data_IF_104710803004
#
_entry.id   IF_104710803004
#
_cell.length_a   1.000
_cell.length_b   1.000
_cell.length_c   1.000
_cell.angle_alpha   90.00
_cell.angle_beta   90.00
_cell.angle_gamma   90.00
#
_symmetry.space_group_name_H-M   'P 1'
#
loop_
_entity.id
_entity.type
_entity.pdbx_description
1 polymer ?
#
# COMPACT_ATOMS: atom_id res chain seq x y z
N UNK A 1 -4.31 -4.54 14.74
CA UNK A 1 -3.54 -3.84 15.78
C UNK A 1 -1.85 -3.51 15.11
N UNK A 2 -1.37 -2.95 14.44
CA UNK A 2 0.18 -2.71 14.20
C UNK A 2 0.96 -1.70 15.35
N UNK A 3 2.11 -1.62 15.54
CA UNK A 3 2.94 -0.69 16.21
C UNK A 3 3.88 -0.80 15.54
N UNK A 4 4.99 0.28 14.91
CA UNK A 4 5.67 0.69 14.92
C UNK A 4 6.55 1.41 15.67
N UNK A 5 8.44 1.41 15.63
CA UNK A 5 9.07 2.27 16.43
C UNK A 5 10.33 2.92 15.09
N UNK A 6 10.43 3.84 15.43
CA UNK A 6 12.09 4.35 14.74
C UNK A 6 13.01 3.20 15.32
N UNK A 7 14.17 3.25 14.65
CA UNK A 7 15.46 2.75 15.78
C UNK A 7 16.06 3.57 16.67
N UNK A 8 15.21 5.11 16.36
CA UNK A 8 15.89 5.97 17.95
C UNK A 8 14.73 5.78 18.85
N UNK A 9 13.81 5.54 18.64
CA UNK A 9 12.39 5.91 19.27
C UNK A 9 11.81 6.93 19.35
N UNK A 10 12.18 7.73 18.58
CA UNK A 10 11.55 9.58 17.87
C UNK A 10 10.16 9.30 17.88
N UNK A 11 9.84 8.09 16.98
CA UNK A 11 8.41 8.35 16.34
C UNK A 11 8.12 6.96 17.01
N UNK A 12 6.77 6.98 17.16
CA UNK A 12 5.45 5.87 18.33
C UNK A 12 4.32 5.84 16.94
N UNK A 13 4.28 4.57 16.35
CA UNK A 13 3.15 5.02 15.31
C UNK A 13 2.22 3.89 15.88
N UNK A 14 0.80 3.78 16.15
CA UNK A 14 -0.60 2.75 16.10
C UNK A 14 -1.15 2.76 15.00
N UNK A 15 -1.13 1.51 14.64
CA UNK A 15 -2.65 1.57 13.98
C UNK A 15 -3.68 0.62 13.89
N UNK A 16 -4.72 0.62 13.47
CA UNK A 16 -6.16 -0.30 13.50
C UNK A 16 -6.26 -0.55 11.72
N UNK A 17 -6.18 -1.46 11.39
CA UNK A 17 -5.93 -1.81 9.78
C UNK A 17 -5.09 -0.93 9.22
N UNK A 18 -5.99 -0.08 8.19
CA UNK A 18 -5.38 0.92 7.40
C UNK A 18 -5.06 2.37 7.82
N UNK A 19 -5.81 2.66 9.28
CA UNK A 19 -6.11 3.92 9.97
C UNK A 19 -4.87 4.03 11.11
N UNK A 20 -4.92 5.02 11.17
CA UNK A 20 -3.00 5.82 12.11
C UNK A 20 -4.39 6.51 13.32
N UNK A 21 -4.38 5.37 14.41
CA UNK A 21 -4.83 5.78 15.61
C UNK A 21 -3.93 6.72 16.50
N UNK A 22 -2.73 7.10 16.05
CA UNK A 22 -1.85 7.83 17.04
C UNK A 22 -0.06 7.98 16.58
N UNK A 23 0.24 9.50 16.42
CA UNK A 23 1.71 9.46 16.13
C UNK A 23 1.99 10.06 17.33
N UNK A 24 3.26 9.83 18.21
CA UNK A 24 4.12 10.51 18.82
C UNK A 24 5.60 10.94 18.23
N UNK A 25 5.99 11.89 18.70
CA UNK A 25 7.23 12.11 18.33
C UNK A 25 7.47 12.27 20.05
N UNK A 26 9.01 11.98 20.17
CA UNK A 26 9.63 12.10 20.81
C UNK A 26 10.45 13.66 20.84
N UNK A 27 11.06 13.77 22.27
CA UNK A 27 12.15 15.49 22.38
C UNK A 27 12.93 15.40 21.95
N UNK A 28 13.39 13.87 22.22
CA UNK A 28 15.03 13.84 20.87
C UNK A 28 14.84 14.18 20.37
N UNK A 29 13.62 14.33 18.52
CA UNK A 29 14.07 14.20 17.73
C UNK A 29 14.66 15.06 16.64
N UNK A 30 15.38 16.23 17.53
CA UNK A 30 16.02 17.67 16.69
C UNK A 30 17.60 16.58 16.52
N UNK A 31 17.60 15.81 17.74
CA UNK A 31 19.32 15.32 17.96
C UNK A 31 19.67 14.05 16.65
N UNK A 32 18.19 13.42 16.56
CA UNK A 32 18.47 12.43 15.64
C UNK A 32 17.67 12.66 14.09
N UNK A 33 16.82 13.76 13.79
CA UNK A 33 16.35 14.00 12.44
C UNK A 33 16.36 15.69 12.39
N UNK A 34 17.50 16.20 12.36
CA UNK A 34 17.63 17.91 11.97
C UNK A 34 17.32 18.17 10.84
N UNK A 35 17.31 17.27 9.74
CA UNK A 35 16.56 17.43 8.33
C UNK A 35 15.42 17.38 8.07
N UNK A 36 15.00 18.19 7.93
CA UNK A 36 13.30 17.78 7.30
C UNK A 36 12.73 16.92 6.32
N UNK A 37 14.01 16.81 5.73
CA UNK A 37 13.27 15.74 4.53
C UNK A 37 13.65 14.09 5.05
N UNK A 38 14.86 14.27 6.22
CA UNK A 38 14.79 13.05 6.46
C UNK A 38 14.45 12.47 7.87
N UNK A 39 13.67 13.67 8.82
CA UNK A 39 12.43 13.74 9.27
C UNK A 39 10.87 13.36 9.29
N UNK A 40 10.77 13.64 7.57
CA UNK A 40 9.78 13.24 6.94
C UNK A 40 9.41 11.38 6.13
N UNK A 41 11.03 11.39 6.07
CA UNK A 41 11.10 9.95 5.51
C UNK A 41 11.17 9.05 6.36
N UNK A 42 11.44 9.32 7.74
CA UNK A 42 12.33 8.15 8.28
C UNK A 42 10.36 7.94 8.90
N UNK A 43 9.56 8.75 9.20
CA UNK A 43 7.94 9.36 9.95
C UNK A 43 7.53 8.43 8.36
N UNK A 44 7.84 8.45 7.10
CA UNK A 44 6.96 7.59 6.27
C UNK A 44 6.90 6.37 6.50
N UNK A 45 8.43 6.38 6.54
CA UNK A 45 8.80 4.47 7.03
C UNK A 45 8.36 3.69 7.95
N UNK A 46 8.25 5.12 8.95
CA UNK A 46 7.25 4.08 10.33
C UNK A 46 5.96 3.84 10.39
N UNK A 47 5.74 4.52 9.47
CA UNK A 47 4.10 4.63 9.13
C UNK A 47 3.37 3.49 8.36
N UNK A 48 4.51 3.13 7.25
CA UNK A 48 4.63 2.05 6.46
C UNK A 48 4.56 0.77 7.07
N UNK A 49 5.83 0.77 8.07
CA UNK A 49 6.06 -0.59 8.65
C UNK A 49 4.86 -0.66 9.62
N UNK A 50 4.50 0.56 10.65
CA UNK A 50 3.15 0.04 11.42
C UNK A 50 1.68 -0.21 10.73
N UNK A 51 2.14 -0.70 8.72
CA UNK A 51 0.86 -0.92 8.53
C UNK A 51 0.44 -2.50 8.35
N UNK A 52 -0.24 -2.78 8.01
CA UNK A 52 -0.53 -4.49 8.12
C UNK A 52 0.22 -4.78 6.21
N UNK A 53 0.52 -5.71 6.57
CA UNK A 53 1.71 -6.41 5.31
C UNK A 53 0.71 -6.32 4.10
N UNK A 54 0.98 -6.42 2.90
CA UNK A 54 0.59 -7.01 2.26
C UNK A 54 0.52 -8.52 1.98
N UNK A 55 -1.38 -8.84 1.42
CA UNK A 55 -0.84 -10.44 1.79
C UNK A 55 -0.12 -10.94 0.83
N UNK A 56 0.67 -12.35 1.59
CA UNK A 56 1.45 -12.96 0.92
C UNK A 56 0.77 -13.39 -0.76
N UNK A 57 1.57 -13.82 -1.84
CA UNK A 57 1.12 -14.48 -3.08
C UNK A 57 1.44 -15.76 -2.43
N UNK A 58 0.49 -16.25 -2.72
CA UNK A 58 1.10 -17.84 -2.66
C UNK A 58 1.88 -18.85 -3.20
N UNK A 59 2.06 -19.47 -1.75
CA UNK A 59 2.87 -20.29 -2.00
C UNK A 59 3.11 -21.01 -3.26
N UNK A 60 4.53 -21.46 -4.28
CA UNK A 60 4.38 -22.71 -5.08
C UNK A 60 4.77 -23.94 -4.32
N UNK A 61 3.07 -24.54 -4.75
CA UNK A 61 3.62 -26.53 -4.30
C UNK A 61 4.21 -26.67 -6.15
N UNK A 62 5.04 -27.02 -5.78
CA UNK A 62 5.84 -28.03 -6.69
C UNK A 62 5.25 -29.22 -7.46
N UNK A 63 4.13 -29.42 -8.47
CA UNK A 63 3.81 -30.36 -8.61
C UNK A 63 4.55 -31.29 -9.84
N UNK A 64 5.13 -32.35 -10.03
CA UNK A 64 5.81 -32.67 -10.87
C UNK A 64 5.13 -33.82 -11.46
N UNK A 65 4.83 -32.90 -12.84
CA UNK A 65 4.00 -33.21 -14.24
C UNK A 65 4.67 -34.11 -15.03
N UNK A 66 4.31 -35.21 -16.10
CA UNK A 66 4.67 -35.82 -17.18
C UNK A 66 4.44 -34.97 -18.12
N UNK A 67 5.36 -34.38 -19.48
CA UNK A 67 5.90 -33.62 -20.20
C UNK A 67 4.52 -33.12 -21.06
N UNK A 68 3.96 -34.75 -21.81
CA UNK A 68 2.22 -34.90 -22.78
C UNK A 68 1.53 -34.04 -21.89
N UNK A 69 0.85 -34.61 -20.79
CA UNK A 69 0.43 -33.83 -19.38
C UNK A 69 0.65 -32.40 -19.04
N UNK A 70 1.22 -31.77 -18.95
CA UNK A 70 2.19 -30.58 -18.70
C UNK A 70 1.46 -29.87 -19.95
N UNK A 71 1.79 -29.68 -21.38
CA UNK A 71 1.28 -29.33 -22.11
C UNK A 71 -0.09 -29.52 -22.53
N UNK A 72 -0.86 -30.40 -22.49
CA UNK A 72 -2.93 -30.69 -21.83
C UNK A 72 -2.97 -29.49 -20.81
N UNK A 73 -2.44 -29.58 -19.83
CA UNK A 73 -2.56 -28.64 -18.56
C UNK A 73 -2.87 -26.78 -18.95
N UNK A 74 -1.56 -26.74 -19.74
CA UNK A 74 -0.42 -25.32 -19.75
C UNK A 74 -1.90 -25.11 -20.97
N UNK A 75 -2.34 -25.49 -21.77
CA UNK A 75 -3.19 -24.91 -22.68
C UNK A 75 -4.32 -24.51 -22.32
N UNK A 76 -5.24 -25.66 -21.25
CA UNK A 76 -6.04 -25.68 -20.65
C UNK A 76 -6.51 -24.53 -20.23
N UNK A 77 -5.18 -24.18 -18.57
CA UNK A 77 -5.28 -23.30 -17.97
C UNK A 77 -5.19 -21.89 -18.34
N UNK A 78 -4.26 -21.87 -19.57
CA UNK A 78 -4.13 -20.31 -20.81
C UNK A 78 -5.69 -20.22 -21.31
N UNK A 79 -6.12 -21.19 -22.04
CA UNK A 79 -7.67 -21.04 -22.42
C UNK A 79 -8.54 -20.55 -21.77
N UNK A 80 -8.32 -21.20 -20.58
CA UNK A 80 -9.57 -20.33 -19.70
C UNK A 80 -8.94 -19.33 -19.07
N UNK A 81 -7.72 -18.75 -18.89
CA UNK A 81 -7.18 -17.59 -18.61
C UNK A 81 -7.93 -16.57 -19.50
N UNK A 82 -7.20 -16.68 -20.95
CA UNK A 82 -8.09 -16.09 -21.94
C UNK A 82 -9.52 -15.75 -21.88
N UNK A 83 -10.33 -16.78 -22.21
CA UNK A 83 -11.32 -16.57 -21.77
C UNK A 83 -12.23 -15.56 -20.91
N UNK A 84 -11.53 -15.67 -20.04
CA UNK A 84 -11.90 -14.95 -18.51
C UNK A 84 -11.43 -13.44 -18.64
N UNK A 85 -10.63 -12.69 -19.13
CA UNK A 85 -9.78 -11.90 -19.65
C UNK A 85 -10.83 -10.86 -20.51
N UNK A 86 -11.21 -11.92 -21.43
CA UNK A 86 -12.22 -11.56 -22.16
C UNK A 86 -13.31 -10.57 -22.39
N UNK A 87 -14.14 -11.81 -21.38
CA UNK A 87 -14.92 -11.30 -20.68
C UNK A 87 -14.90 -10.25 -19.49
N UNK A 88 -13.82 -9.96 -18.96
CA UNK A 88 -13.65 -8.83 -18.26
C UNK A 88 -13.46 -7.63 -18.97
N UNK A 89 -12.71 -7.69 -20.65
CA UNK A 89 -12.51 -6.64 -21.13
C UNK A 89 -14.10 -6.07 -21.72
N UNK A 90 -14.65 -7.01 -21.89
CA UNK A 90 -16.31 -6.79 -22.71
C UNK A 90 -16.89 -6.20 -21.86
N UNK A 91 -16.95 -6.38 -20.26
CA UNK A 91 -17.51 -5.77 -19.17
C UNK A 91 -17.17 -4.58 -19.35
N UNK A 92 -15.88 -4.27 -18.84
CA UNK A 92 -14.54 -2.65 -18.72
C UNK A 92 -15.65 -2.03 -20.40
N UNK A 93 -15.55 -2.53 -21.25
CA UNK A 93 -15.99 -1.95 -22.44
C UNK A 93 -17.76 -1.72 -22.81
N UNK A 94 -18.60 -2.63 -22.00
CA UNK A 94 -19.71 -2.38 -21.62
C UNK A 94 -20.26 -1.17 -20.68
N UNK A 95 -18.64 -0.40 -19.86
CA UNK A 95 -18.92 0.04 -18.21
C UNK A 95 -19.67 -0.66 -17.60
N UNK A 96 -19.93 -1.76 -17.40
CA UNK A 96 -20.02 -2.61 -16.42
C UNK A 96 -19.05 -2.91 -14.99
N UNK A 97 -17.61 -2.20 -15.73
CA UNK A 97 -16.70 -2.62 -14.11
C UNK A 97 -16.67 -0.66 -13.89
N UNK A 98 -16.76 -1.05 -12.15
CA UNK A 98 -16.25 0.34 -11.78
C UNK A 98 -15.02 1.21 -12.08
N UNK A 99 -15.26 2.63 -12.48
CA UNK A 99 -13.98 3.38 -12.96
C UNK A 99 -13.32 3.88 -11.53
N UNK A 100 -12.27 3.12 -11.41
CA UNK A 100 -11.63 3.45 -10.57
C UNK A 100 -10.43 4.71 -11.06
N UNK A 101 -10.18 5.48 -9.94
CA UNK A 101 -9.36 6.35 -9.88
C UNK A 101 -8.29 6.69 -8.65
N UNK A 102 -7.00 6.49 -8.70
CA UNK A 102 -6.21 7.01 -7.95
C UNK A 102 -6.70 8.23 -6.96
N UNK A 103 -6.58 7.67 -5.60
CA UNK A 103 -7.10 9.20 -4.62
C UNK A 103 -6.19 10.31 -4.91
N UNK A 104 -6.94 11.28 -4.99
CA UNK A 104 -5.85 12.63 -4.62
C UNK A 104 -5.03 13.07 -3.69
N UNK A 105 -3.33 13.61 -3.93
CA UNK A 105 -3.08 13.80 -2.67
C UNK A 105 -3.99 14.67 -1.52
N UNK A 106 -3.99 14.43 -0.38
CA UNK A 106 -4.93 15.77 0.73
C UNK A 106 -3.48 16.28 1.50
N UNK A 107 -4.06 17.69 1.31
CA UNK A 107 -3.07 18.69 1.59
C UNK A 107 -3.87 19.71 2.42
N UNK A 108 -3.02 20.25 3.53
CA UNK A 108 -3.62 21.31 4.39
C UNK A 108 -3.81 22.51 3.82
N UNK A 109 -4.95 22.84 3.75
CA UNK A 109 -5.08 24.45 3.68
C UNK A 109 -4.41 25.35 3.88
N UNK A 110 -3.28 25.40 5.05
CA UNK A 110 -2.51 26.11 5.02
C UNK A 110 -0.68 25.89 4.57
N UNK A 111 -1.16 24.59 3.82
CA UNK A 111 0.03 24.23 3.26
C UNK A 111 1.31 23.62 4.40
N UNK A 112 0.97 23.32 5.37
CA UNK A 112 1.75 22.93 6.47
C UNK A 112 2.28 21.12 6.23
N UNK A 113 1.41 20.75 5.79
CA UNK A 113 1.87 19.05 5.47
C UNK A 113 0.72 19.01 4.00
N UNK A 114 1.47 17.48 3.01
CA UNK A 114 0.89 16.93 2.32
C UNK A 114 1.17 14.95 2.96
N UNK A 115 -0.11 14.73 2.27
CA UNK A 115 -0.51 13.03 2.54
C UNK A 115 -0.45 12.41 0.60
N UNK A 116 0.50 11.89 0.39
CA UNK A 116 0.49 11.22 -1.02
C UNK A 116 0.58 10.05 -0.88
N UNK A 117 -0.54 9.56 -1.78
CA UNK A 117 -0.66 8.10 -2.20
C UNK A 117 0.14 7.62 -3.65
N UNK A 118 -0.03 6.30 -3.69
CA UNK A 118 0.40 5.82 -4.97
C UNK A 118 -0.17 5.38 -6.28
N UNK A 119 0.18 5.55 -7.23
CA UNK A 119 -0.97 4.61 -8.23
C UNK A 119 -1.72 4.01 -8.34
N UNK A 120 -1.19 2.87 -7.27
CA UNK A 120 -2.16 1.85 -6.71
C UNK A 120 -3.52 2.82 -5.21
N UNK A 121 -3.43 3.48 -5.19
CA UNK A 121 -3.89 4.30 -4.31
C UNK A 121 -3.50 3.66 -2.64
N UNK A 122 -2.58 3.28 -2.56
CA UNK A 122 -1.70 3.22 -0.85
C UNK A 122 -1.10 4.52 -0.56
N UNK A 123 -1.13 4.46 0.40
CA UNK A 123 -0.39 5.28 0.68
C UNK A 123 1.54 5.46 0.80
N UNK A 124 1.83 6.46 0.18
CA UNK A 124 3.46 6.61 -0.10
C UNK A 124 3.89 7.27 0.82
N UNK A 125 3.81 8.74 0.88
CA UNK A 125 4.85 9.58 1.71
C UNK A 125 3.97 10.22 2.38
N UNK A 126 4.20 10.97 3.62
CA UNK A 126 4.14 12.06 4.01
C UNK A 126 4.88 13.62 4.38
N UNK A 127 4.60 14.56 3.98
CA UNK A 127 5.14 15.65 3.74
C UNK A 127 5.06 16.47 4.75
N UNK A 128 6.03 17.20 5.76
CA UNK A 128 5.50 18.62 6.11
C UNK A 128 6.66 19.63 5.59
N UNK A 129 6.48 20.92 6.01
CA UNK A 129 6.89 21.84 5.19
C UNK A 129 8.13 22.30 6.29
N UNK A 130 9.31 22.60 5.72
CA UNK A 130 10.40 22.76 6.41
C UNK A 130 10.41 24.28 7.78
N UNK A 131 9.81 25.06 7.15
CA UNK A 131 9.22 26.20 8.04
C UNK A 131 8.07 25.96 9.58
N UNK A 132 7.73 24.82 9.43
CA UNK A 132 6.85 23.64 10.73
C UNK A 132 8.33 23.39 11.79
N UNK A 133 9.45 22.86 11.33
CA UNK A 133 10.21 22.99 11.89
C UNK A 133 10.85 23.83 12.70
N UNK A 134 10.99 25.17 12.40
CA UNK A 134 11.96 26.68 12.77
C UNK A 134 11.51 26.56 14.50
N UNK A 135 10.45 26.51 14.91
CA UNK A 135 9.57 26.52 16.43
C UNK A 135 9.19 25.31 16.59
N UNK A 136 9.03 24.37 16.27
CA UNK A 136 8.64 22.90 16.40
C UNK A 136 8.46 22.59 17.62
N UNK A 137 7.80 21.96 18.51
CA UNK A 137 7.87 21.12 19.68
C UNK A 137 7.59 19.82 19.02
N UNK A 138 8.05 18.81 19.91
CA UNK A 138 7.94 17.39 19.81
C UNK A 138 6.36 17.10 19.93
N UNK A 139 5.57 17.81 21.07
CA UNK A 139 3.94 17.75 21.13
C UNK A 139 3.21 18.45 20.15
N UNK A 140 4.13 19.61 19.05
CA UNK A 140 3.24 20.22 18.14
C UNK A 140 3.38 19.47 16.72
N UNK A 141 4.39 18.92 16.82
CA UNK A 141 4.40 18.26 15.55
C UNK A 141 3.67 16.73 15.62
N UNK A 142 3.41 15.95 17.19
CA UNK A 142 2.95 15.18 17.37
C UNK A 142 1.18 15.38 17.32
N UNK A 143 0.88 16.43 17.43
CA UNK A 143 -0.28 17.06 16.76
C UNK A 143 -0.46 17.09 16.01
N UNK A 144 0.26 17.53 14.67
CA UNK A 144 0.42 18.38 13.34
C UNK A 144 0.07 17.15 12.51
N UNK A 145 1.24 15.96 13.17
CA UNK A 145 0.95 14.39 12.51
C UNK A 145 -0.55 13.63 12.77
N UNK A 146 -1.04 13.83 14.05
CA UNK A 146 -2.15 13.14 14.29
C UNK A 146 -3.46 13.96 13.22
N UNK A 147 -3.18 15.38 13.20
CA UNK A 147 -4.32 16.51 12.42
C UNK A 147 -4.70 15.71 11.22
N UNK A 148 -3.18 15.65 10.74
CA UNK A 148 -3.11 14.99 8.82
C UNK A 148 -3.56 13.85 8.61
N UNK A 149 -3.73 12.92 9.96
CA UNK A 149 -3.72 11.47 9.66
C UNK A 149 -5.05 11.36 9.73
N UNK A 150 -5.28 12.14 10.66
CA UNK A 150 -7.09 11.99 11.03
C UNK A 150 -8.20 11.74 10.01
N UNK A 151 -9.22 10.68 10.33
CA UNK A 151 -9.69 9.89 9.34
C UNK A 151 -9.22 9.65 8.45
N UNK A 152 -8.17 9.29 7.63
CA UNK A 152 -7.62 8.69 6.63
C UNK A 152 -7.58 7.62 6.52
N UNK A 153 -7.63 7.10 5.84
CA UNK A 153 -7.75 5.16 5.23
C UNK A 153 -6.16 5.40 4.25
N UNK A 154 -5.83 4.55 4.95
CA UNK A 154 -4.18 4.73 4.25
C UNK A 154 -3.80 3.86 2.93
N UNK A 155 -4.96 2.76 2.76
CA UNK A 155 -5.28 1.88 2.10
C UNK A 155 -6.67 2.46 1.02
N UNK A 156 -6.43 2.78 0.09
CA UNK A 156 -7.86 3.46 -0.87
C UNK A 156 -7.55 2.59 -2.26
N UNK A 157 -6.88 1.45 -1.82
CA UNK A 157 -6.73 0.48 -3.21
C UNK A 157 -8.29 0.29 -3.94
N UNK A 158 -7.76 0.11 -5.50
CA UNK A 158 -9.27 -0.17 -6.19
C UNK A 158 -9.69 -1.60 -5.78
N UNK A 159 -11.54 -1.71 -5.41
CA UNK A 159 -11.93 -3.02 -4.56
C UNK A 159 -11.51 -3.97 -5.82
N UNK A 160 -10.90 -5.20 -5.05
CA UNK A 160 -10.72 -6.15 -6.10
C UNK A 160 -11.83 -6.54 -6.47
N UNK A 161 -11.62 -6.84 -7.71
CA UNK A 161 -12.93 -7.30 -8.74
C UNK A 161 -12.78 -8.46 -8.14
N UNK A 162 -14.04 -9.61 -7.69
CA UNK A 162 -14.04 -10.82 -7.27
C UNK A 162 -13.72 -12.15 -8.41
N UNK A 163 -13.65 -11.46 -9.52
CA UNK A 163 -13.49 -12.67 -11.10
C UNK A 163 -11.76 -12.03 -10.96
N UNK A 164 -10.65 -11.13 -10.17
CA UNK A 164 -9.94 -11.38 -10.58
C UNK A 164 -8.38 -12.34 -10.23
N UNK A 165 -9.47 -13.12 -8.68
CA UNK A 165 -8.42 -14.21 -8.02
C UNK A 165 -8.85 -14.97 -8.79
N UNK A 166 -9.87 -15.50 -9.39
CA UNK A 166 -9.92 -16.49 -10.27
C UNK A 166 -9.15 -16.41 -12.02
N UNK A 167 -9.44 -15.33 -12.18
CA UNK A 167 -7.83 -14.91 -13.55
C UNK A 167 -6.83 -14.75 -13.22
N UNK A 168 -6.00 -14.35 -11.81
CA UNK A 168 -5.13 -14.76 -11.49
C UNK A 168 -4.41 -15.92 -10.84
N UNK A 169 -5.52 -16.66 -10.70
CA UNK A 169 -5.13 -17.90 -10.38
C UNK A 169 -4.84 -19.24 -12.01
N UNK A 170 -5.94 -18.95 -12.41
CA UNK A 170 -5.35 -19.68 -13.95
C UNK A 170 -3.98 -18.96 -14.34
N UNK A 171 -3.88 -18.07 -14.25
CA UNK A 171 -2.55 -17.29 -14.63
C UNK A 171 -1.07 -18.13 -13.84
N UNK A 172 -1.31 -18.07 -12.63
CA UNK A 172 -0.24 -18.92 -11.97
C UNK A 172 -0.17 -20.55 -12.52
N UNK A 173 -1.29 -20.68 -12.52
CA UNK A 173 -2.10 -22.39 -12.46
C UNK A 173 -0.78 -22.70 -14.01
N UNK A 174 -0.73 -21.70 -15.40
CA UNK A 174 -0.22 -21.43 -16.39
C UNK A 174 1.01 -21.20 -16.41
N UNK A 175 2.04 -20.42 -15.84
CA UNK A 175 3.09 -20.54 -15.49
C UNK A 175 3.94 -21.36 -14.81
N UNK A 176 3.07 -22.06 -14.01
CA UNK A 176 3.77 -22.83 -13.29
C UNK A 176 4.27 -24.08 -14.28
N UNK A 177 3.22 -24.42 -14.93
CA UNK A 177 3.62 -24.99 -16.70
C UNK A 177 4.95 -24.88 -17.31
N UNK A 178 5.05 -23.60 -17.37
CA UNK A 178 5.96 -22.74 -18.26
C UNK A 178 7.32 -23.19 -17.00
N UNK A 179 7.75 -23.11 -15.98
CA UNK A 179 8.37 -22.58 -15.03
C UNK A 179 9.30 -23.85 -14.80
N UNK A 180 8.53 -24.82 -14.49
CA UNK A 180 8.85 -26.43 -14.40
C UNK A 180 10.11 -26.95 -15.36
#
# INVERSE_FOLDING_TARGET
MGEATDEYGVFDVRTTGDVVDGVTVDRSWRRHYDDPVEFCATLTETILAALPPDAPEPADDEVTVTEPDRLRGFWNEFMLWQRKLEKLRERARAGELPVWRPPASIDDPGRRWIVEFDSAGKFCLMGIVPAVFDDASAASLSALISEALRDVHLDQRAPVLPEMAEINEHRARFERYLAG
#
